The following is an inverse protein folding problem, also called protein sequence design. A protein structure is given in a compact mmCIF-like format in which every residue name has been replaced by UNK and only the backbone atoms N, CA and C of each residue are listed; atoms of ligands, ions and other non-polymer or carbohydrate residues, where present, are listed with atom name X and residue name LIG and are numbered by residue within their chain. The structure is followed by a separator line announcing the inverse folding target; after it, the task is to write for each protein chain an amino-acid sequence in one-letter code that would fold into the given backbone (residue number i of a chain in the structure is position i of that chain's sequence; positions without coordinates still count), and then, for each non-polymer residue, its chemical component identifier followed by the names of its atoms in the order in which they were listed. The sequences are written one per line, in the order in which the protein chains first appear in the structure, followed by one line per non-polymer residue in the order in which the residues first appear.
data_IF_432093281508
#
_entry.id   IF_432093281508
#
_cell.length_a   1.000
_cell.length_b   1.000
_cell.length_c   1.000
_cell.angle_alpha   90.00
_cell.angle_beta   90.00
_cell.angle_gamma   90.00
#
_symmetry.space_group_name_H-M   'P 1'
#
loop_
_entity.id
_entity.type
_entity.pdbx_description
1 polymer ?
#
# COMPACT_ATOMS: atom_id res chain seq x y z
N UNK A 1 -2.00 -16.69 2.77
CA UNK A 1 -1.28 -15.75 2.37
C UNK A 1 -0.31 -16.06 1.60
N UNK A 2 0.31 -15.69 0.17
CA UNK A 2 1.17 -16.07 -0.52
C UNK A 2 2.90 -15.20 -0.02
N UNK A 3 3.53 -16.38 -0.18
CA UNK A 3 5.10 -15.61 0.59
C UNK A 3 6.04 -16.05 -0.73
N UNK A 4 7.08 -14.69 -1.00
CA UNK A 4 8.02 -15.50 -1.90
C UNK A 4 9.26 -15.76 -1.36
N UNK A 5 10.33 -16.25 -1.91
CA UNK A 5 11.18 -17.50 -1.70
C UNK A 5 11.93 -16.74 -0.37
N UNK A 6 12.06 -15.62 0.08
CA UNK A 6 12.32 -15.63 1.85
C UNK A 6 11.45 -15.66 2.31
N UNK A 7 10.21 -16.18 2.45
CA UNK A 7 9.47 -16.07 3.77
C UNK A 7 8.59 -15.18 3.65
N UNK A 8 8.71 -13.87 2.90
CA UNK A 8 8.18 -12.70 3.38
C UNK A 8 6.41 -12.48 2.50
N UNK A 9 5.72 -11.98 2.81
CA UNK A 9 4.23 -11.77 2.31
C UNK A 9 4.80 -11.10 1.28
N UNK A 10 4.06 -11.90 0.27
CA UNK A 10 4.08 -11.84 -1.42
C UNK A 10 1.93 -11.51 -1.68
N UNK A 11 2.20 -9.93 -2.33
CA UNK A 11 1.07 -10.15 -2.74
C UNK A 11 1.26 -8.94 -4.06
N UNK A 12 0.28 -9.25 -5.31
CA UNK A 12 0.22 -8.41 -6.17
C UNK A 12 -1.39 -8.29 -6.90
N UNK A 13 -1.52 -7.22 -7.55
CA UNK A 13 -2.00 -7.20 -8.07
C UNK A 13 -3.35 -5.24 -8.48
N UNK A 14 -4.38 -5.32 -8.76
CA UNK A 14 -4.81 -4.17 -9.57
C UNK A 14 -5.80 -3.72 -8.21
N UNK A 15 -4.76 -2.36 -7.75
CA UNK A 15 -5.71 -1.66 -6.91
C UNK A 15 -6.29 -0.29 -7.34
N UNK A 16 -7.13 0.17 -6.87
CA UNK A 16 -7.51 1.85 -7.23
C UNK A 16 -6.77 2.92 -6.04
N UNK A 17 -6.18 3.99 -6.63
CA UNK A 17 -5.34 4.68 -6.01
C UNK A 17 -6.21 6.11 -5.98
N UNK A 18 -6.88 6.69 -4.92
CA UNK A 18 -7.18 7.28 -4.95
C UNK A 18 -6.40 8.77 -5.00
N UNK A 19 -6.37 9.61 -6.14
CA UNK A 19 -4.84 11.02 -6.81
C UNK A 19 -6.05 12.19 -5.75
N UNK A 20 -5.48 13.13 -5.44
CA UNK A 20 -6.05 14.55 -5.22
C UNK A 20 -5.41 15.37 -6.68
N UNK A 21 -6.11 16.04 -7.54
CA UNK A 21 -5.42 16.38 -8.72
C UNK A 21 -5.54 18.18 -8.54
N UNK A 22 -6.49 18.41 -7.98
CA UNK A 22 -7.00 19.92 -7.40
C UNK A 22 -7.62 20.25 -6.07
N UNK A 23 -7.25 21.12 -5.64
CA UNK A 23 -7.71 21.17 -4.15
C UNK A 23 -9.02 20.43 -3.65
N UNK A 24 -9.83 20.02 -4.65
CA UNK A 24 -10.87 19.02 -4.05
C UNK A 24 -10.99 18.01 -5.12
N UNK A 25 -10.19 18.22 -5.83
CA UNK A 25 -11.11 17.10 -7.26
C UNK A 25 -10.14 16.42 -6.99
N UNK A 26 -11.09 14.68 -6.60
CA UNK A 26 -10.76 13.76 -6.46
C UNK A 26 -10.83 12.25 -7.45
N UNK A 27 -9.99 11.72 -7.92
CA UNK A 27 -9.95 10.49 -8.70
C UNK A 27 -9.26 9.32 -8.78
N UNK A 28 -10.06 7.85 -8.79
CA UNK A 28 -9.85 6.65 -8.79
C UNK A 28 -8.89 6.71 -10.04
N UNK A 29 -7.56 5.69 -9.44
CA UNK A 29 -6.78 5.79 -11.09
C UNK A 29 -6.40 3.93 -10.67
N UNK A 30 -7.03 3.27 -11.59
CA UNK A 30 -6.13 1.75 -11.43
C UNK A 30 -4.93 1.86 -11.69
N UNK A 31 -4.23 1.01 -10.44
CA UNK A 31 -2.59 0.70 -10.71
C UNK A 31 -2.36 -0.94 -9.82
N UNK A 32 -1.24 -1.39 -10.65
CA UNK A 32 -0.58 -2.42 -10.71
C UNK A 32 -0.12 -2.21 -9.40
N UNK A 33 -0.51 -3.31 -8.07
CA UNK A 33 0.97 -2.99 -6.90
C UNK A 33 1.55 -4.52 -6.66
N UNK A 34 2.38 -4.48 -6.29
CA UNK A 34 3.48 -5.88 -6.05
C UNK A 34 4.09 -5.11 -4.50
N UNK A 35 3.82 -6.21 -3.28
CA UNK A 35 4.20 -6.18 -2.12
C UNK A 35 5.30 -7.24 -2.40
N UNK A 36 6.28 -6.56 -2.04
CA UNK A 36 8.01 -7.73 -1.98
C UNK A 36 8.87 -6.93 -1.35
N UNK A 37 9.03 -7.71 -0.13
CA UNK A 37 9.91 -7.47 0.37
C UNK A 37 9.42 -6.40 1.37
N UNK A 38 10.58 -5.67 1.61
CA UNK A 38 10.32 -4.29 2.45
C UNK A 38 9.52 -3.25 1.85
N UNK A 39 8.93 -3.47 1.05
CA UNK A 39 8.25 -2.42 -0.40
C UNK A 39 7.10 -2.76 -0.74
N UNK A 40 5.92 -2.13 -0.95
CA UNK A 40 5.39 -1.95 -1.71
C UNK A 40 5.33 -1.13 -3.23
N UNK A 41 5.42 -1.91 -4.05
CA UNK A 41 6.06 -0.95 -5.89
C UNK A 41 4.56 -0.66 -5.97
N UNK A 42 4.36 0.27 -6.83
CA UNK A 42 2.95 0.33 -7.32
C UNK A 42 3.95 1.18 -9.39
N UNK A 43 3.62 0.74 -10.61
CA UNK A 43 3.52 0.98 -11.65
C UNK A 43 2.48 2.44 -11.76
N UNK A 44 3.51 3.46 -12.45
CA UNK A 44 3.30 4.74 -12.55
C UNK A 44 3.74 5.69 -13.96
N UNK A 45 3.16 5.82 -14.89
CA UNK A 45 3.48 6.09 -16.25
C UNK A 45 3.58 7.33 -15.94
N UNK A 46 4.34 7.80 -16.85
CA UNK A 46 4.30 9.18 -17.15
C UNK A 46 3.79 9.51 -18.84
N UNK A 47 3.89 8.59 -19.61
CA UNK A 47 3.63 8.33 -20.61
C UNK A 47 3.09 7.15 -21.42
N UNK A 48 2.79 6.54 -21.66
CA UNK A 48 2.27 4.74 -22.46
C UNK A 48 3.13 4.01 -22.65
N UNK A 49 4.50 4.78 -22.77
CA UNK A 49 6.14 3.51 -22.68
C UNK A 49 6.65 3.99 -22.17
N UNK A 50 6.32 5.05 -20.76
CA UNK A 50 7.83 5.36 -19.70
C UNK A 50 6.67 4.26 -18.85
N UNK A 51 7.19 3.51 -17.71
CA UNK A 51 6.75 3.09 -16.75
C UNK A 51 7.45 2.49 -15.09
N UNK A 52 7.26 3.63 -14.49
CA UNK A 52 8.42 3.43 -13.57
C UNK A 52 7.55 2.89 -12.24
N UNK A 53 8.39 1.94 -11.81
CA UNK A 53 7.79 1.44 -10.46
C UNK A 53 8.41 2.31 -9.30
N UNK A 54 7.18 2.66 -8.67
CA UNK A 54 7.40 4.03 -7.63
C UNK A 54 7.57 3.23 -6.27
N UNK A 55 8.73 3.35 -5.13
CA UNK A 55 8.27 2.53 -4.32
C UNK A 55 7.29 3.33 -2.99
N UNK A 56 7.05 2.73 -2.16
CA UNK A 56 6.66 2.82 -0.54
C UNK A 56 7.46 1.84 -0.03
N UNK A 57 8.36 2.38 0.82
CA UNK A 57 8.95 2.10 1.95
C UNK A 57 8.24 1.68 2.89
N UNK A 58 8.10 0.44 3.41
CA UNK A 58 7.11 -0.02 4.52
C UNK A 58 7.92 0.31 5.78
N UNK A 59 9.11 0.50 6.45
CA UNK A 59 9.99 0.92 7.30
C UNK A 59 9.08 2.49 7.62
N UNK A 60 9.12 3.42 6.47
CA UNK A 60 7.97 4.64 6.86
C UNK A 60 6.70 4.43 6.89
N UNK A 61 6.25 3.30 6.58
CA UNK A 61 4.43 3.30 7.14
C UNK A 61 3.98 3.31 8.92
N UNK A 62 3.27 4.70 8.59
CA UNK A 62 3.43 4.90 10.25
C UNK A 62 2.17 4.39 10.46
N UNK A 63 1.14 3.90 9.45
CA UNK A 63 -0.10 2.95 10.21
C UNK A 63 -0.69 2.91 8.62
N UNK A 64 -1.64 1.36 8.56
CA UNK A 64 -2.62 1.21 7.70
C UNK A 64 -3.69 0.44 8.60
N UNK A 65 -4.81 0.90 7.72
CA UNK A 65 -6.08 1.04 8.27
C UNK A 65 -7.97 0.89 7.21
N UNK A 66 -8.79 0.38 7.66
CA UNK A 66 -9.80 0.49 6.75
C UNK A 66 -10.19 2.00 6.90
N UNK A 67 -10.84 2.26 5.49
CA UNK A 67 -11.27 3.53 5.78
C UNK A 67 -13.04 3.67 5.74
N UNK A 68 -13.05 4.11 6.85
CA UNK A 68 -14.32 4.09 7.72
C UNK A 68 -15.53 4.70 6.32
N UNK A 69 -16.84 4.01 6.38
CA UNK A 69 -17.72 4.64 5.57
C UNK A 69 -18.40 5.93 6.18
N UNK A 70 -17.96 6.93 5.51
CA UNK A 70 -18.58 8.67 5.94
C UNK A 70 -20.01 8.33 5.60
N UNK A 71 -21.07 9.13 6.30
CA UNK A 71 -22.05 9.12 6.36
C UNK A 71 -22.69 9.51 5.00
N UNK A 72 -21.83 10.75 4.22
CA UNK A 72 -22.02 11.33 2.55
C UNK A 72 -21.25 11.04 1.42
N UNK A 73 -20.26 9.33 1.86
CA UNK A 73 -19.24 8.86 1.08
C UNK A 73 -19.81 7.30 0.94
N UNK A 74 -20.92 7.76 0.35
CA UNK A 74 -21.86 5.92 0.24
C UNK A 74 -20.63 5.14 -0.79
N UNK A 75 -20.02 5.61 -1.11
CA UNK A 75 -18.64 4.53 -1.35
C UNK A 75 -17.41 4.90 -0.43
N UNK A 76 -17.03 3.68 0.40
CA UNK A 76 -15.92 3.19 0.08
C UNK A 76 -15.53 1.72 0.53
N UNK A 77 -16.61 0.73 0.78
CA UNK A 77 -16.39 -0.70 0.99
C UNK A 77 -15.37 -1.20 0.18
N UNK A 78 -14.69 -1.87 0.97
CA UNK A 78 -12.95 -2.41 0.65
C UNK A 78 -12.08 -1.50 0.22
N UNK A 79 -12.28 -0.16 0.90
CA UNK A 79 -10.71 0.43 0.80
C UNK A 79 -10.32 0.68 2.28
N UNK A 80 -8.89 0.79 2.21
CA UNK A 80 -7.79 1.06 2.75
C UNK A 80 -7.22 2.62 2.75
N UNK A 81 -6.67 2.61 3.77
CA UNK A 81 -5.46 3.75 3.50
C UNK A 81 -4.25 3.16 4.48
N UNK A 82 -3.04 3.57 3.75
CA UNK A 82 -1.75 3.51 4.06
C UNK A 82 -1.13 4.99 4.12
N UNK A 83 -0.85 5.49 5.46
CA UNK A 83 -0.06 6.56 5.77
C UNK A 83 1.26 6.18 6.23
N UNK A 84 2.07 7.25 5.06
CA UNK A 84 3.35 7.06 5.61
C UNK A 84 3.87 8.35 6.19
N UNK A 85 5.01 8.89 6.40
CA UNK A 85 5.76 10.10 7.04
C UNK A 85 5.24 11.36 6.15
N UNK A 86 5.14 10.98 4.60
CA UNK A 86 5.40 12.13 3.44
C UNK A 86 3.92 12.25 3.07
N UNK A 87 3.12 11.00 2.71
CA UNK A 87 1.99 10.79 1.91
C UNK A 87 1.03 9.67 2.85
N UNK A 88 -0.66 9.96 2.64
CA UNK A 88 -1.63 9.28 2.39
C UNK A 88 -1.67 8.51 1.36
N UNK A 89 -1.69 7.07 1.00
CA UNK A 89 -1.82 6.24 0.35
C UNK A 89 -3.86 5.60 -0.24
N UNK A 90 -4.76 6.39 -0.35
CA UNK A 90 -6.23 5.76 -0.28
C UNK A 90 -6.14 4.79 -1.48
N UNK A 91 -6.26 3.52 -1.15
CA UNK A 91 -6.67 2.59 -2.01
C UNK A 91 -7.97 1.74 -1.96
N UNK A 92 -8.39 0.84 -3.02
CA UNK A 92 -9.87 0.15 -3.18
C UNK A 92 -9.27 -1.06 -4.00
N UNK A 93 -9.59 -2.30 -3.18
CA UNK A 93 -9.31 -3.77 -3.61
C UNK A 93 -10.65 -3.57 -4.57
N UNK A 94 -11.13 -4.48 -5.11
CA UNK A 94 -12.27 -5.16 -6.00
C UNK A 94 -13.06 -5.95 -5.37
N UNK A 95 -13.08 -6.35 -4.26
CA UNK A 95 -14.05 -6.54 -3.20
C UNK A 95 -13.14 -7.06 -1.60
N UNK A 96 -14.32 -7.59 -0.72
CA UNK A 96 -13.70 -7.07 0.44
C UNK A 96 -13.21 -8.58 0.92
N UNK A 97 -13.10 -9.59 0.58
CA UNK A 97 -11.92 -10.26 0.66
C UNK A 97 -10.45 -9.98 0.27
N UNK A 98 -10.17 -9.21 -0.83
CA UNK A 98 -9.26 -8.52 -1.42
C UNK A 98 -8.61 -7.70 -0.56
N UNK A 99 -9.78 -6.41 -0.23
CA UNK A 99 -9.19 -5.66 0.66
C UNK A 99 -8.14 -6.23 2.11
N UNK A 100 -9.26 -7.41 2.62
CA UNK A 100 -8.88 -7.78 3.66
C UNK A 100 -7.05 -8.80 3.83
N UNK A 101 -7.28 -9.72 2.47
CA UNK A 101 -6.09 -10.12 2.10
C UNK A 101 -4.78 -9.19 2.03
N UNK A 102 -5.03 -7.97 1.43
CA UNK A 102 -3.86 -6.73 1.33
C UNK A 102 -3.45 -5.87 2.70
N UNK A 103 -4.66 -5.77 3.51
CA UNK A 103 -4.30 -5.67 4.94
C UNK A 103 -3.72 -6.37 5.40
N UNK A 104 -3.64 -7.46 5.71
CA UNK A 104 -3.20 -8.75 6.18
C UNK A 104 -1.60 -9.00 5.43
N UNK A 105 -1.36 -9.19 4.42
CA UNK A 105 0.14 -8.97 3.81
C UNK A 105 0.89 -7.69 4.32
N UNK A 106 0.24 -6.82 4.49
CA UNK A 106 0.30 -5.07 4.19
C UNK A 106 1.27 -5.08 5.58
N UNK A 107 0.55 -5.77 6.79
CA UNK A 107 0.39 -5.58 8.13
C UNK A 107 1.62 -6.29 9.04
N UNK A 108 1.60 -7.64 8.20
CA UNK A 108 2.57 -8.67 8.13
C UNK A 108 4.05 -7.57 7.86
N UNK A 109 4.57 -7.35 6.70
CA UNK A 109 5.30 -7.07 6.17
C UNK A 109 5.77 -5.65 6.53
N UNK A 110 5.26 -4.58 6.81
CA UNK A 110 5.16 -3.37 8.00
C UNK A 110 5.63 -3.86 9.33
N UNK A 111 5.61 -5.00 10.22
CA UNK A 111 6.00 -4.99 11.38
C UNK A 111 7.84 -5.93 11.14
N UNK A 112 7.58 -6.82 10.02
CA UNK A 112 9.03 -7.95 9.46
C UNK A 112 10.06 -6.42 9.14
N UNK A 113 9.48 -5.17 8.46
CA UNK A 113 10.67 -4.33 8.03
C UNK A 113 10.90 -3.50 9.10
N UNK A 114 9.98 -2.67 9.97
CA UNK A 114 10.87 -2.64 11.40
C UNK A 114 11.42 -3.34 12.41
N UNK A 115 10.99 -4.71 12.47
CA UNK A 115 11.78 -5.84 13.12
C UNK A 115 13.14 -6.00 12.57
N UNK A 116 13.56 -5.41 11.32
CA UNK A 116 14.53 -5.45 10.18
C UNK A 116 15.65 -4.17 10.58
N UNK A 117 14.72 -2.79 10.48
CA UNK A 117 15.30 -2.28 10.99
C UNK A 117 15.82 -1.57 12.40
N UNK A 118 15.23 -2.43 13.32
CA UNK A 118 15.42 -2.48 14.62
C UNK A 118 17.09 -2.99 14.96
N UNK A 119 17.05 -4.55 13.87
CA UNK A 119 18.04 -5.17 13.83
C UNK A 119 19.14 -4.36 13.60
N UNK A 120 19.23 -4.02 12.59
CA UNK A 120 20.02 -3.21 11.66
C UNK A 120 21.03 -1.93 12.83
N UNK A 121 19.74 -1.25 13.24
CA UNK A 121 20.20 -0.24 14.10
C UNK A 121 21.11 -0.65 15.36
N UNK A 122 21.02 -2.04 15.72
CA UNK A 122 21.37 -2.40 17.03
C UNK A 122 22.69 -2.70 16.77
N UNK A 123 23.10 -3.53 15.97
CA UNK A 123 24.31 -4.13 15.11
C UNK A 123 25.40 -3.19 15.06
N UNK A 124 25.20 -1.79 14.89
CA UNK A 124 26.02 -0.40 15.02
C UNK A 124 26.23 -0.34 16.11
N UNK A 125 26.10 -0.25 17.36
CA UNK A 125 25.88 0.10 18.56
C UNK A 125 27.13 -0.81 19.50
#
# INVERSE_FOLDING_TARGET
MIVNQEGQPLIEGKLKEKQVRWKFIKRWKTRYFTLAGNQLLFRRGKSKDELDDIPIELSKVQSVKVVAKKRRDRGLPRAFEIFTDSKTYVLKAQDEKHAEEWLQCINVAVAQARERENREATTYL
#
